data_IF_821449681360
#
_entry.id   IF_821449681360
#
_cell.length_a   1.000
_cell.length_b   1.000
_cell.length_c   1.000
_cell.angle_alpha   90.00
_cell.angle_beta   90.00
_cell.angle_gamma   90.00
#
_symmetry.space_group_name_H-M   'P 1'
#
loop_
_entity.id
_entity.type
_entity.pdbx_description
1 polymer ?
#
# COMPACT_ATOMS: atom_id res chain seq x y z
N UNK A 1 11.27 -8.96 -7.53
CA UNK A 1 10.99 -7.86 -6.91
C UNK A 1 10.88 -8.75 -5.33
N UNK A 2 11.26 -8.23 -4.34
CA UNK A 2 11.03 -8.65 -3.31
C UNK A 2 9.52 -9.14 -2.35
N UNK A 3 8.75 -9.71 -2.78
CA UNK A 3 7.43 -10.10 -2.45
C UNK A 3 7.22 -9.77 -1.00
N UNK A 4 8.06 -9.51 -0.38
CA UNK A 4 7.84 -9.80 1.41
C UNK A 4 8.32 -8.24 2.15
N UNK A 5 8.35 -6.94 1.00
CA UNK A 5 8.47 -5.86 1.59
C UNK A 5 7.40 -4.68 1.12
N UNK A 6 7.01 -3.96 2.06
CA UNK A 6 5.81 -3.32 1.94
C UNK A 6 6.34 -2.22 1.39
N UNK A 7 5.14 -1.73 -0.02
CA UNK A 7 5.60 -0.66 -0.91
C UNK A 7 5.38 0.73 -0.41
N UNK A 8 4.65 0.18 1.01
CA UNK A 8 4.05 2.03 1.57
C UNK A 8 5.28 2.15 2.42
N UNK A 9 6.11 1.50 3.30
CA UNK A 9 6.87 2.15 4.99
C UNK A 9 8.01 1.38 4.32
N UNK A 10 8.55 0.28 3.65
CA UNK A 10 9.33 -0.05 2.92
C UNK A 10 10.35 -1.48 3.74
N UNK A 11 9.47 -1.63 5.03
CA UNK A 11 9.83 -2.74 6.01
C UNK A 11 9.41 -4.46 5.15
N UNK A 12 10.19 -5.12 6.05
CA UNK A 12 9.76 -6.75 5.61
C UNK A 12 7.98 -6.64 6.49
N UNK A 13 7.44 -6.85 5.89
CA UNK A 13 5.80 -7.71 5.83
C UNK A 13 5.70 -8.13 7.14
N UNK A 14 6.93 -9.01 7.49
CA UNK A 14 6.58 -10.06 8.68
C UNK A 14 7.25 -9.17 10.19
N UNK A 15 7.74 -7.76 10.14
CA UNK A 15 8.04 -6.95 10.74
C UNK A 15 6.69 -5.62 11.21
N UNK A 16 5.60 -6.36 10.63
CA UNK A 16 4.58 -5.30 11.19
C UNK A 16 3.63 -5.97 11.70
N UNK A 17 3.17 -5.08 13.23
CA UNK A 17 1.98 -5.88 13.83
C UNK A 17 0.92 -5.54 12.70
N UNK A 18 -0.28 -5.87 13.29
CA UNK A 18 -1.52 -6.19 12.58
C UNK A 18 -1.96 -5.18 12.36
N UNK A 19 -2.16 -4.43 12.77
CA UNK A 19 -2.55 -2.86 13.05
C UNK A 19 -1.53 -1.88 11.61
N UNK A 20 -0.50 -1.87 12.07
CA UNK A 20 0.39 -1.05 10.74
C UNK A 20 0.16 -1.80 9.69
N UNK A 21 0.06 -3.34 9.52
CA UNK A 21 -0.32 -3.62 8.41
C UNK A 21 -1.64 -3.60 7.78
N UNK A 22 -2.35 -3.16 8.14
CA UNK A 22 -4.17 -2.75 7.74
C UNK A 22 -3.69 -1.26 7.42
N UNK A 23 -2.92 -0.82 7.73
CA UNK A 23 -2.69 0.84 7.47
C UNK A 23 -1.99 0.58 6.39
N UNK A 24 -1.21 -0.11 6.11
CA UNK A 24 -0.16 -0.05 4.89
C UNK A 24 -1.11 -0.14 3.54
N UNK A 25 -2.14 -1.75 4.07
CA UNK A 25 -2.68 -1.81 2.95
C UNK A 25 -3.91 -0.70 2.55
N UNK A 26 -4.33 -0.25 3.29
CA UNK A 26 -5.17 1.03 2.75
C UNK A 26 -4.49 1.87 2.26
N UNK A 27 -3.40 2.20 2.78
CA UNK A 27 -2.87 3.57 1.77
C UNK A 27 -2.52 3.15 0.61
N UNK A 28 -1.98 1.59 0.31
CA UNK A 28 -1.63 1.40 -1.03
C UNK A 28 -3.08 1.30 -2.01
N UNK A 29 -4.09 0.81 -1.68
CA UNK A 29 -5.71 0.79 -2.14
C UNK A 29 -5.95 2.36 -2.38
N UNK A 30 -5.74 3.16 -1.75
CA UNK A 30 -6.04 4.49 -1.84
C UNK A 30 -5.30 5.45 -3.32
N UNK A 31 -3.89 4.82 -2.50
CA UNK A 31 -3.29 5.50 -4.01
C UNK A 31 -3.62 4.91 -5.54
N UNK A 32 -4.16 3.38 -5.15
CA UNK A 32 -4.66 2.77 -6.70
C UNK A 32 -5.68 3.32 -6.79
N UNK A 33 -6.95 3.59 -6.12
CA UNK A 33 -8.02 4.59 -6.50
C UNK A 33 -7.43 5.97 -6.83
N UNK A 34 -6.27 6.56 -6.11
CA UNK A 34 -6.26 8.20 -6.77
C UNK A 34 -5.65 7.70 -8.07
N UNK A 35 -5.33 6.58 -8.81
CA UNK A 35 -4.65 6.73 -9.84
C UNK A 35 -5.20 5.93 -10.57
N UNK A 36 -6.30 5.70 -10.58
CA UNK A 36 -7.85 5.40 -11.34
C UNK A 36 -8.64 6.77 -11.29
N UNK A 37 -9.03 7.21 -10.26
CA UNK A 37 -9.55 8.49 -10.30
C UNK A 37 -8.97 9.18 -11.32
N UNK A 38 -7.19 9.57 -11.32
CA UNK A 38 -6.97 10.87 -12.46
C UNK A 38 -6.83 10.15 -13.84
N UNK A 39 -7.22 8.30 -13.99
CA UNK A 39 -6.92 8.02 -15.03
C UNK A 39 -8.61 8.67 -15.88
N UNK A 40 -9.43 8.48 -15.10
CA UNK A 40 -11.14 8.74 -15.70
C UNK A 40 -11.61 10.19 -15.68
N UNK A 41 -10.67 10.93 -14.66
CA UNK A 41 -11.04 12.42 -14.44
C UNK A 41 -11.00 13.02 -16.00
N UNK A 42 -10.48 12.68 -17.24
CA UNK A 42 -9.46 12.96 -17.75
C UNK A 42 -10.37 12.93 -19.26
#
# INVERSE_FOLDING_TARGET
>A
MDENICLICNKKISGHSKEEWIKCLKAEDDAMLDKIRKHYDR
#
